data_IF_484241625856
#
_entry.id   IF_484241625856
#
_cell.length_a   1.000
_cell.length_b   1.000
_cell.length_c   1.000
_cell.angle_alpha   90.00
_cell.angle_beta   90.00
_cell.angle_gamma   90.00
#
_symmetry.space_group_name_H-M   'P 1'
#
loop_
_entity.id
_entity.type
_entity.pdbx_description
1 polymer ?
#
# COMPACT_ATOMS: atom_id res chain seq x y z
N UNK A 1 19.63 -9.71 -14.53
CA UNK A 1 19.99 -9.05 -16.04
C UNK A 1 19.05 -9.15 -16.64
N UNK A 2 17.56 -9.91 -16.74
CA UNK A 2 16.43 -9.63 -18.02
C UNK A 2 15.79 -8.70 -16.96
N UNK A 3 15.09 -8.06 -15.85
CA UNK A 3 14.77 -7.37 -15.72
C UNK A 3 15.26 -5.83 -15.74
N UNK A 4 16.34 -5.66 -15.65
CA UNK A 4 17.49 -4.12 -16.06
C UNK A 4 16.90 -4.25 -18.17
N UNK A 5 17.04 -5.10 -18.15
CA UNK A 5 16.99 -5.26 -19.97
C UNK A 5 15.87 -4.65 -19.95
N UNK A 6 14.84 -4.84 -19.63
CA UNK A 6 13.38 -5.41 -20.13
C UNK A 6 12.90 -3.36 -19.47
N UNK A 7 13.41 -3.25 -18.24
CA UNK A 7 13.38 -1.75 -18.02
C UNK A 7 13.83 -0.72 -18.74
N UNK A 8 15.18 -1.08 -19.33
CA UNK A 8 15.77 -0.31 -19.97
C UNK A 8 14.86 -0.14 -21.44
N UNK A 9 14.57 -1.33 -21.63
CA UNK A 9 13.55 -1.03 -22.91
C UNK A 9 12.15 -0.59 -22.74
N UNK A 10 12.12 0.24 -21.71
CA UNK A 10 10.81 0.44 -21.26
C UNK A 10 9.75 -0.39 -20.72
N UNK A 11 9.78 -1.33 -20.78
CA UNK A 11 8.66 -2.11 -20.70
C UNK A 11 9.01 -3.03 -19.53
N UNK A 12 8.56 -1.78 -18.65
CA UNK A 12 8.13 -1.70 -17.15
C UNK A 12 7.02 -2.97 -16.54
N UNK A 13 6.39 -2.91 -17.08
CA UNK A 13 5.09 -3.97 -16.70
C UNK A 13 6.23 -5.19 -16.75
N UNK A 14 6.92 -5.76 -17.44
CA UNK A 14 7.24 -6.85 -17.48
C UNK A 14 8.88 -7.38 -16.72
N UNK A 15 9.28 -6.21 -16.55
CA UNK A 15 10.26 -6.08 -15.34
C UNK A 15 9.80 -6.31 -13.96
N UNK A 16 8.28 -5.66 -14.03
CA UNK A 16 7.86 -5.96 -12.24
C UNK A 16 8.45 -7.37 -11.72
N UNK A 17 7.95 -8.46 -12.54
CA UNK A 17 7.63 -10.01 -12.24
C UNK A 17 9.20 -10.66 -12.07
N UNK A 18 9.77 -10.02 -12.43
CA UNK A 18 11.46 -10.38 -13.12
C UNK A 18 11.95 -10.09 -11.66
N UNK A 19 11.85 -8.75 -11.38
CA UNK A 19 12.38 -8.10 -9.85
C UNK A 19 11.98 -8.67 -9.09
N UNK A 20 10.75 -9.19 -8.72
CA UNK A 20 10.04 -9.85 -7.55
C UNK A 20 10.58 -11.16 -7.55
N UNK A 21 10.68 -12.02 -8.58
CA UNK A 21 11.65 -12.87 -8.45
C UNK A 21 13.28 -12.81 -8.25
N UNK A 22 14.05 -11.70 -8.16
CA UNK A 22 15.18 -11.24 -7.78
C UNK A 22 15.54 -11.05 -6.32
N UNK A 23 14.08 -10.57 -6.08
CA UNK A 23 13.83 -10.00 -4.14
C UNK A 23 13.46 -11.44 -3.98
N UNK A 24 12.87 -12.27 -4.30
CA UNK A 24 12.46 -13.24 -3.95
C UNK A 24 14.19 -14.05 -3.36
N UNK A 25 14.83 -14.35 -4.50
CA UNK A 25 16.28 -15.25 -3.98
C UNK A 25 17.25 -14.18 -3.38
N UNK A 26 17.24 -13.53 -2.94
CA UNK A 26 17.64 -12.50 -1.75
C UNK A 26 17.31 -12.22 -0.91
N UNK A 27 15.70 -12.28 -0.66
CA UNK A 27 15.65 -13.15 0.65
C UNK A 27 15.69 -14.34 0.99
N UNK A 28 15.65 -15.46 0.32
CA UNK A 28 15.43 -16.92 0.88
C UNK A 28 17.35 -17.18 0.89
N UNK A 29 18.22 -16.11 0.27
CA UNK A 29 19.71 -16.56 0.35
C UNK A 29 20.06 -16.52 1.36
N UNK A 30 21.58 -17.14 2.02
CA UNK A 30 22.34 -17.76 3.39
C UNK A 30 22.64 -16.05 3.07
N UNK A 31 22.69 -15.04 4.41
CA UNK A 31 22.89 -13.74 4.80
C UNK A 31 21.73 -12.82 3.89
N UNK A 32 20.96 -12.18 4.51
CA UNK A 32 20.00 -11.15 4.69
C UNK A 32 20.55 -10.01 3.88
N UNK A 33 20.89 -9.74 2.73
CA UNK A 33 21.28 -8.58 1.73
C UNK A 33 20.42 -7.33 1.65
N UNK A 34 20.49 -6.33 2.74
CA UNK A 34 19.63 -4.93 2.68
C UNK A 34 20.27 -4.53 1.51
N UNK A 35 21.20 -4.24 1.19
CA UNK A 35 21.34 -3.24 0.12
C UNK A 35 20.83 -3.97 -1.35
N UNK A 36 21.45 -5.27 -1.64
CA UNK A 36 20.73 -6.13 -2.80
C UNK A 36 19.59 -5.74 -2.86
N UNK A 37 18.78 -5.79 -2.04
CA UNK A 37 17.09 -6.01 -1.52
C UNK A 37 16.42 -4.27 -2.00
N UNK A 38 17.49 -2.87 -1.16
CA UNK A 38 16.76 -2.17 -1.32
C UNK A 38 17.01 -1.65 -3.03
N UNK A 39 18.44 -1.99 -3.40
CA UNK A 39 18.53 -1.51 -4.81
C UNK A 39 17.52 -2.61 -5.55
N UNK A 40 17.16 -3.76 -5.63
CA UNK A 40 15.82 -4.41 -5.89
C UNK A 40 14.19 -3.11 -5.71
N UNK A 41 14.05 -3.06 -5.10
CA UNK A 41 12.77 -2.59 -4.54
C UNK A 41 12.81 -0.83 -5.47
N UNK A 42 13.67 -0.35 -5.68
CA UNK A 42 14.05 1.23 -6.11
C UNK A 42 13.59 0.45 -7.53
N UNK A 43 14.04 -0.33 -8.03
CA UNK A 43 13.93 -0.77 -9.41
C UNK A 43 12.81 -0.89 -9.89
N UNK A 44 11.65 -1.78 -8.34
CA UNK A 44 10.32 -1.59 -8.66
C UNK A 44 9.27 -0.51 -8.47
N UNK A 45 9.84 0.18 -7.71
CA UNK A 45 9.58 2.08 -7.42
C UNK A 45 9.61 2.52 -8.93
N UNK A 46 10.66 2.84 -9.29
CA UNK A 46 11.17 3.69 -10.75
C UNK A 46 10.22 2.65 -12.14
N UNK A 47 9.55 0.96 -12.00
CA UNK A 47 8.90 0.63 -12.84
C UNK A 47 7.63 0.37 -12.48
N UNK A 48 7.30 0.83 -11.28
CA UNK A 48 5.90 1.11 -11.13
C UNK A 48 5.38 2.53 -11.45
N UNK A 49 6.00 3.65 -11.15
CA UNK A 49 5.87 4.68 -11.91
C UNK A 49 5.77 4.98 -13.11
N UNK A 50 6.81 4.98 -14.01
CA UNK A 50 6.68 4.28 -15.52
C UNK A 50 5.25 4.02 -15.91
N UNK A 51 5.51 2.55 -15.28
CA UNK A 51 4.19 2.18 -15.93
C UNK A 51 2.68 2.74 -15.81
N UNK A 52 2.52 3.63 -14.55
CA UNK A 52 1.79 4.28 -14.22
C UNK A 52 1.02 5.42 -15.03
N UNK A 53 2.65 6.11 -15.65
CA UNK A 53 2.22 6.80 -16.39
C UNK A 53 1.53 6.55 -17.75
N UNK A 54 2.06 5.38 -18.10
CA UNK A 54 1.64 4.83 -19.41
C UNK A 54 0.03 4.29 -19.97
N UNK A 55 -0.85 4.78 -18.87
CA UNK A 55 -2.17 3.92 -19.10
C UNK A 55 -1.86 2.62 -19.82
N UNK A 56 -1.04 2.01 -19.41
CA UNK A 56 -0.72 0.35 -20.14
C UNK A 56 -1.14 -1.01 -18.87
N UNK A 57 -1.10 -1.74 -19.90
CA UNK A 57 -1.62 -3.13 -18.75
C UNK A 57 -1.16 -2.88 -17.20
N UNK A 58 -2.00 -4.20 -16.80
CA UNK A 58 -2.24 -3.65 -15.17
C UNK A 58 -0.88 -4.44 -14.86
N UNK A 59 -0.07 -4.24 -13.56
CA UNK A 59 1.31 -4.47 -13.55
C UNK A 59 1.50 -5.78 -12.67
N UNK A 60 1.84 -7.04 -13.32
CA UNK A 60 2.06 -8.08 -12.91
C UNK A 60 3.16 -8.44 -11.30
N UNK A 61 1.79 -8.01 -10.02
CA UNK A 61 2.89 -7.43 -8.42
C UNK A 61 3.11 -9.18 -7.51
N UNK A 62 2.17 -10.42 -8.10
CA UNK A 62 2.38 -11.29 -7.35
C UNK A 62 3.89 -11.98 -6.57
N UNK A 63 4.61 -11.96 -7.86
CA UNK A 63 5.81 -12.03 -7.39
C UNK A 63 6.42 -11.35 -5.99
N UNK A 64 6.23 -10.10 -6.39
CA UNK A 64 6.72 -8.61 -5.65
C UNK A 64 5.83 -8.99 -4.14
N UNK A 65 4.72 -9.42 -4.11
CA UNK A 65 4.17 -9.19 -2.71
C UNK A 65 4.58 -10.71 -2.07
N UNK A 66 4.71 -11.89 -2.74
CA UNK A 66 5.25 -12.85 -2.11
C UNK A 66 6.27 -13.05 -1.30
N UNK A 67 7.18 -12.08 -2.23
CA UNK A 67 8.90 -11.73 -1.53
C UNK A 67 8.74 -11.37 -0.52
N UNK A 68 7.86 -9.87 -0.37
CA UNK A 68 7.62 -9.27 1.04
C UNK A 68 7.52 -9.74 1.93
N UNK A 69 6.10 -10.77 1.87
CA UNK A 69 5.68 -11.59 2.52
C UNK A 69 6.61 -12.51 3.39
N UNK A 70 7.54 -13.41 1.98
CA UNK A 70 8.97 -13.83 2.68
C UNK A 70 10.01 -13.25 3.85
N UNK A 71 9.93 -12.11 3.37
CA UNK A 71 11.10 -11.22 3.76
C UNK A 71 10.36 -10.83 5.32
N UNK A 72 9.55 -10.61 5.69
CA UNK A 72 8.72 -9.55 7.28
C UNK A 72 8.55 -10.94 7.99
N UNK A 73 8.51 -12.27 7.29
CA UNK A 73 8.55 -13.65 8.53
C UNK A 73 9.84 -13.97 8.67
N UNK A 74 10.70 -13.57 8.10
CA UNK A 74 12.10 -14.12 8.29
C UNK A 74 12.67 -13.54 9.80
N UNK A 75 13.12 -14.36 10.07
CA UNK A 75 13.68 -14.12 12.02
C UNK A 75 15.03 -12.77 11.62
N UNK A 76 15.67 -13.39 10.13
CA UNK A 76 17.11 -12.11 10.37
C UNK A 76 16.01 -10.79 9.88
N UNK A 77 14.80 -10.65 9.30
CA UNK A 77 14.42 -9.11 9.42
C UNK A 77 14.24 -8.29 10.98
N UNK A 78 13.77 -9.57 11.59
CA UNK A 78 13.83 -8.91 12.92
C UNK A 78 14.73 -8.86 13.53
N UNK A 79 15.86 -9.62 13.11
CA UNK A 79 17.35 -9.47 14.19
C UNK A 79 18.07 -7.57 13.44
N UNK A 80 17.60 -7.06 12.49
CA UNK A 80 17.90 -5.99 12.09
C UNK A 80 17.14 -4.42 12.81
N UNK A 81 16.67 -5.13 13.92
CA UNK A 81 15.87 -3.96 15.02
C UNK A 81 16.79 -2.78 15.11
N UNK A 82 16.26 -1.74 15.12
CA UNK A 82 17.33 -0.89 15.22
C UNK A 82 17.97 -0.10 14.18
N UNK A 83 18.03 -0.28 13.32
CA UNK A 83 19.48 -0.04 12.42
C UNK A 83 18.48 0.66 11.12
N UNK A 84 19.41 1.35 10.26
CA UNK A 84 19.13 2.18 9.52
C UNK A 84 18.71 1.42 8.15
N UNK A 85 19.49 0.66 8.02
CA UNK A 85 19.18 -0.63 7.00
C UNK A 85 17.75 -1.00 7.24
N UNK A 86 17.27 -1.59 8.34
CA UNK A 86 15.75 -1.84 8.45
C UNK A 86 14.71 -0.67 8.55
N UNK A 87 15.27 0.86 8.60
CA UNK A 87 14.29 1.70 8.36
C UNK A 87 13.92 1.87 6.50
N UNK A 88 15.57 2.25 6.19
CA UNK A 88 15.05 2.53 4.83
C UNK A 88 14.33 1.42 3.95
N UNK A 89 14.49 -0.22 4.63
CA UNK A 89 13.71 -1.30 3.95
C UNK A 89 12.55 -1.11 3.89
N UNK A 90 11.81 -0.56 5.53
CA UNK A 90 10.53 -0.59 5.69
C UNK A 90 10.03 1.14 4.90
N UNK A 91 10.93 2.13 4.87
CA UNK A 91 10.03 3.17 3.87
C UNK A 91 9.90 2.87 2.48
N UNK A 92 11.14 1.78 2.23
CA UNK A 92 10.28 1.36 0.59
C UNK A 92 9.80 0.69 0.53
N UNK A 93 9.49 -0.50 1.54
CA UNK A 93 8.04 -1.49 1.44
C UNK A 93 6.38 -0.36 1.75
N UNK A 94 6.85 0.83 2.38
CA UNK A 94 5.98 1.65 2.42
C UNK A 94 5.86 2.46 1.15
N UNK A 95 6.66 2.59 0.61
CA UNK A 95 6.08 3.22 -1.24
C UNK A 95 6.10 2.37 -2.07
N UNK A 96 6.38 0.75 -2.12
CA UNK A 96 5.54 0.40 -3.00
C UNK A 96 4.24 0.19 -2.74
N UNK A 97 3.23 -0.29 -1.41
CA UNK A 97 2.18 0.00 -0.97
C UNK A 97 1.44 0.72 -1.87
N UNK A 98 1.93 1.91 -1.59
CA UNK A 98 1.32 3.35 -2.36
C UNK A 98 1.35 3.60 -3.50
N UNK A 99 2.72 2.84 -4.06
CA UNK A 99 2.40 2.83 -5.75
C UNK A 99 1.99 2.15 -6.21
N UNK A 100 1.83 0.42 -5.84
CA UNK A 100 1.44 -0.56 -6.25
C UNK A 100 0.02 -0.64 -6.09
N UNK A 101 -1.21 0.31 -5.44
CA UNK A 101 -1.74 -0.02 -5.03
C UNK A 101 -2.87 1.01 -4.17
N UNK A 102 -2.90 2.78 -4.81
CA UNK A 102 -2.74 3.96 -4.59
C UNK A 102 -4.11 3.70 -3.49
N UNK A 103 -5.61 2.63 -4.06
CA UNK A 103 -7.08 2.64 -3.70
C UNK A 103 -7.59 2.08 -2.56
N UNK A 104 -6.20 0.85 -2.74
CA UNK A 104 -6.57 -0.02 -2.01
C UNK A 104 -6.25 0.24 -0.58
N UNK A 105 -7.37 0.12 0.62
CA UNK A 105 -7.43 0.47 1.88
C UNK A 105 -6.41 -0.93 2.97
N UNK A 106 -6.38 -2.06 2.43
CA UNK A 106 -5.55 -2.63 2.68
C UNK A 106 -3.87 -2.24 2.23
N UNK A 107 -3.31 -1.94 1.25
CA UNK A 107 -2.48 -1.62 1.10
C UNK A 107 -2.26 -0.43 1.69
N UNK A 108 -2.91 0.65 1.88
CA UNK A 108 -2.54 1.30 2.64
C UNK A 108 -1.95 1.54 3.78
N UNK A 109 -2.95 0.14 4.56
CA UNK A 109 -3.05 0.20 5.92
C UNK A 109 -1.25 -0.27 5.99
N UNK A 110 -0.74 -1.48 5.14
CA UNK A 110 0.67 -2.01 5.27
C UNK A 110 1.49 -0.91 5.03
N UNK A 111 1.56 0.64 4.26
CA UNK A 111 2.01 1.38 3.52
C UNK A 111 2.27 1.82 5.10
N UNK A 112 1.27 2.47 5.59
CA UNK A 112 1.20 2.87 7.20
C UNK A 112 1.99 2.32 8.48
N UNK A 113 2.03 0.99 8.34
CA UNK A 113 2.64 0.01 9.14
C UNK A 113 4.10 0.22 9.27
N UNK A 114 4.61 0.25 8.08
CA UNK A 114 6.04 -0.10 7.00
C UNK A 114 6.63 1.35 7.66
N UNK A 115 5.65 2.20 7.15
CA UNK A 115 6.27 3.83 7.49
C UNK A 115 6.39 3.97 8.90
N UNK A 116 5.63 3.54 9.53
CA UNK A 116 5.57 3.80 11.06
C UNK A 116 7.24 3.33 11.59
N UNK A 117 6.71 2.51 11.29
CA UNK A 117 8.45 1.32 11.68
C UNK A 117 9.33 2.65 11.47
N UNK A 118 9.81 2.54 10.22
CA UNK A 118 10.83 3.15 9.69
C UNK A 118 10.72 4.87 10.03
N UNK A 119 9.39 5.23 10.81
CA UNK A 119 9.83 6.71 11.90
C UNK A 119 10.44 6.40 12.29
N UNK A 120 9.80 5.09 13.57
CA UNK A 120 10.95 5.21 14.84
C UNK A 120 11.81 4.94 14.75
N UNK A 121 12.30 3.82 14.01
CA UNK A 121 13.95 3.59 14.10
C UNK A 121 14.62 5.08 13.49
N UNK A 122 14.41 5.88 12.29
CA UNK A 122 14.94 6.94 12.48
C UNK A 122 15.07 7.81 13.25
N UNK A 123 13.84 8.33 14.43
CA UNK A 123 13.69 9.02 15.38
C UNK A 123 14.79 8.72 16.34
N UNK A 124 15.24 7.66 16.84
CA UNK A 124 16.13 6.98 17.84
C UNK A 124 17.68 6.94 17.20
N UNK A 125 17.50 7.47 16.26
CA UNK A 125 19.11 7.00 15.68
C UNK A 125 19.52 8.40 15.66
N UNK A 126 20.95 8.94 16.47
CA UNK A 126 21.52 9.86 16.14
C UNK A 126 22.58 10.77 14.76
N UNK A 127 22.15 9.60 13.32
CA UNK A 127 22.81 9.57 12.35
C UNK A 127 22.09 10.74 11.68
N UNK A 128 23.19 11.39 10.90
CA UNK A 128 23.19 12.63 9.74
C UNK A 128 22.75 11.83 8.76
N UNK A 129 22.76 10.67 8.23
CA UNK A 129 22.62 9.63 7.64
C UNK A 129 20.51 9.70 7.35
N UNK A 130 20.38 9.45 8.77
CA UNK A 130 19.29 9.59 9.26
C UNK A 130 18.02 10.27 8.39
N UNK A 131 18.81 11.74 8.40
CA UNK A 131 17.53 12.76 8.52
C UNK A 131 17.04 12.95 7.39
N UNK A 132 17.41 12.56 5.91
CA UNK A 132 17.36 12.88 4.75
C UNK A 132 15.33 12.02 4.88
N UNK A 133 16.22 10.21 5.42
CA UNK A 133 15.05 9.29 5.17
C UNK A 133 13.37 9.25 6.58
N UNK A 134 14.17 10.27 7.52
CA UNK A 134 12.97 10.38 8.52
C UNK A 134 12.10 11.65 7.33
N UNK A 135 12.91 12.82 6.62
CA UNK A 135 11.93 13.89 6.24
C UNK A 135 10.44 13.43 5.46
N UNK A 136 11.73 11.94 4.41
CA UNK A 136 10.93 11.41 3.36
C UNK A 136 9.61 10.85 4.02
N UNK A 137 10.07 9.79 5.26
CA UNK A 137 8.80 8.95 5.51
C UNK A 137 7.91 9.67 6.17
N UNK A 138 8.30 11.21 6.88
CA UNK A 138 7.05 11.81 7.34
C UNK A 138 6.28 12.59 6.30
N UNK A 139 6.58 12.82 5.23
CA UNK A 139 6.09 13.22 3.98
C UNK A 139 5.25 12.20 3.49
N UNK A 140 5.72 10.91 3.19
CA UNK A 140 4.72 10.16 2.82
C UNK A 140 3.78 9.52 3.96
N UNK A 141 3.99 9.43 5.23
CA UNK A 141 2.89 8.85 6.17
C UNK A 141 1.56 10.51 5.97
N UNK A 142 2.18 11.63 6.30
CA UNK A 142 1.37 12.44 5.71
C UNK A 142 0.36 12.62 4.49
N UNK A 143 1.45 12.09 3.35
CA UNK A 143 0.20 11.64 2.33
C UNK A 143 -0.94 10.35 2.24
N UNK A 144 -0.50 9.41 3.05
CA UNK A 144 -1.21 8.32 3.35
C UNK A 144 -2.61 8.59 4.04
N UNK A 145 -2.19 9.25 5.39
CA UNK A 145 -3.26 9.54 5.97
C UNK A 145 -4.41 10.99 5.46
N UNK A 146 -3.64 11.63 4.72
CA UNK A 146 -4.59 12.66 4.07
C UNK A 146 -5.41 12.25 3.04
N UNK A 147 -5.16 11.43 1.95
CA UNK A 147 -5.66 10.39 1.62
C UNK A 147 -7.02 9.32 2.15
N UNK A 148 -6.73 8.95 3.18
CA UNK A 148 -7.47 7.66 3.84
C UNK A 148 -8.71 8.76 4.05
N UNK A 149 -8.39 9.79 4.91
CA UNK A 149 -9.38 11.09 4.77
C UNK A 149 -10.20 11.64 4.33
N UNK A 150 -10.09 11.61 2.62
CA UNK A 150 -10.68 12.25 1.28
C UNK A 150 -11.90 11.04 1.22
N UNK A 151 -11.47 9.90 1.49
CA UNK A 151 -12.53 8.87 1.15
C UNK A 151 -13.58 8.45 1.84
N UNK A 152 -14.30 9.25 2.98
CA UNK A 152 -15.16 8.96 3.96
C UNK A 152 -16.81 9.50 2.44
N UNK A 153 -17.51 8.51 1.96
CA UNK A 153 -18.68 8.92 1.41
C UNK A 153 -20.22 9.45 2.62
N UNK A 154 -20.24 10.63 2.51
CA UNK A 154 -20.81 11.15 3.94
C UNK A 154 -22.21 10.00 4.38
N UNK A 155 -22.35 9.40 4.44
CA UNK A 155 -23.54 9.01 5.00
C UNK A 155 -24.75 9.83 5.80
N UNK A 156 -25.61 10.08 5.23
CA UNK A 156 -26.96 10.64 5.96
C UNK A 156 -26.89 12.15 5.78
N UNK A 157 -28.02 12.39 4.49
CA UNK A 157 -29.02 13.47 4.38
C UNK A 157 -29.85 13.05 4.19
N UNK A 158 -30.85 12.49 5.50
CA UNK A 158 -32.50 12.23 5.74
C UNK A 158 -32.67 13.42 6.40
N UNK A 159 -32.94 14.33 5.68
CA UNK A 159 -33.88 15.73 5.68
C UNK A 159 -35.35 14.94 4.92
N UNK A 160 -36.30 14.25 5.81
CA UNK A 160 -37.72 14.92 5.56
C UNK A 160 -38.15 15.29 6.97
N UNK A 161 -38.76 16.25 7.41
CA UNK A 161 -40.33 15.58 7.33
C UNK A 161 -40.93 17.47 6.73
N UNK A 162 -41.79 17.39 6.14
CA UNK A 162 -42.77 18.20 5.77
C UNK A 162 -43.87 17.91 4.58
N UNK A 163 -44.50 16.94 4.66
CA UNK A 163 -46.27 16.95 4.18
C UNK A 163 -47.32 16.80 5.05
N UNK A 164 -47.73 17.60 5.11
CA UNK A 164 -49.47 17.79 5.92
C UNK A 164 -50.02 18.30 4.83
N UNK A 165 -50.77 17.10 4.22
CA UNK A 165 -52.50 17.86 4.37
C UNK A 165 -52.69 16.51 3.04
N UNK A 166 -54.52 16.37 3.48
CA UNK A 166 -55.41 15.43 2.88
C UNK A 166 -55.64 13.72 2.69
N UNK A 167 -56.40 13.35 3.67
CA UNK A 167 -57.61 13.62 4.40
C UNK A 167 -58.53 12.77 2.97
N UNK A 168 -59.05 11.46 4.13
CA UNK A 168 -59.73 10.76 3.85
C UNK A 168 -60.26 9.07 4.80
N UNK A 169 -61.10 9.43 6.10
CA UNK A 169 -61.45 8.19 6.87
C UNK A 169 -61.78 7.25 6.33
N UNK A 170 -62.28 5.99 7.14
CA UNK A 170 -62.75 5.10 5.76
C UNK A 170 -63.77 4.27 6.47
N UNK A 171 -65.01 3.24 5.83
CA UNK A 171 -65.86 2.59 6.29
C UNK A 171 -65.17 1.19 5.96
N UNK A 172 -65.23 0.29 6.82
CA UNK A 172 -66.06 -0.23 7.67
C UNK A 172 -66.50 -1.38 7.08
N UNK A 173 -66.87 -2.92 8.17
CA UNK A 173 -67.59 -3.75 7.99
C UNK A 173 -67.37 -5.41 6.86
N UNK A 174 -66.39 -6.52 7.65
CA UNK A 174 -66.85 -7.69 7.56
C UNK A 174 -68.58 -7.32 6.95
N UNK A 175 -68.78 -8.47 6.93
CA UNK A 175 -69.45 -9.92 7.18
C UNK A 175 -68.37 -11.48 6.08
N UNK A 176 -68.45 -12.19 6.24
CA UNK A 176 -69.09 -13.91 7.14
C UNK A 176 -69.70 -14.34 6.23
N UNK A 177 -69.10 -15.70 6.15
CA UNK A 177 -69.98 -17.02 5.69
C UNK A 177 -70.21 -16.85 4.19
N UNK A 178 -70.55 -17.52 3.28
CA UNK A 178 -70.43 -19.36 3.36
C UNK A 178 -70.27 -20.35 2.81
N UNK A 179 -69.93 -20.88 3.00
CA UNK A 179 -70.05 -22.53 1.76
C UNK A 179 -68.23 -22.84 0.85
#
# INVERSE_FOLDING_TARGET
>A
ACGNLRQAAGRHAEALPLFGEALYVEVVKDGLSVPEMTKLLDQILVSLHENGKRAGEAPHLEPIERSLSTLVEDPRWHALEETIELAVLSHKMALFHVAAMPDNQRSQGWAANYNERSIQILRYLPDHEAAPWLTQAEAIRSAVLAGSSSSSPGAGDRTGPHAMLGGAAPPGSRPRSSA
#
